data_IF_858712444096
#
_entry.id   IF_858712444096
#
_cell.length_a   1.000
_cell.length_b   1.000
_cell.length_c   1.000
_cell.angle_alpha   90.00
_cell.angle_beta   90.00
_cell.angle_gamma   90.00
#
_symmetry.space_group_name_H-M   'P 1'
#
loop_
_entity.id
_entity.type
_entity.pdbx_description
1 polymer ?
#
# COMPACT_ATOMS: atom_id res chain seq x y z
N UNK A 1 -4.23 -2.26 -7.70
CA UNK A 1 -3.94 -1.35 -8.05
C UNK A 1 -4.15 -1.40 -9.80
N UNK A 2 -5.51 -2.20 -10.00
CA UNK A 2 -6.19 -2.13 -11.02
C UNK A 2 -6.91 -0.74 -11.76
N UNK A 3 -7.48 -0.23 -10.85
CA UNK A 3 -8.18 0.91 -10.37
C UNK A 3 -7.33 2.50 -10.94
N UNK A 4 -6.53 2.19 -10.58
CA UNK A 4 -5.88 3.22 -9.94
C UNK A 4 -4.97 3.35 -11.02
N UNK A 5 -4.47 2.24 -12.23
CA UNK A 5 -3.84 2.56 -13.32
C UNK A 5 -5.00 2.57 -14.57
N UNK A 6 -6.43 1.93 -14.48
CA UNK A 6 -7.19 2.51 -15.20
C UNK A 6 -7.97 3.87 -15.35
N UNK A 7 -7.47 4.61 -13.96
CA UNK A 7 -8.02 5.74 -13.78
C UNK A 7 -6.63 6.93 -14.15
N UNK A 8 -5.71 5.91 -14.91
CA UNK A 8 -4.43 6.92 -14.76
C UNK A 8 -3.62 8.26 -13.72
N UNK A 9 -4.24 8.03 -12.67
CA UNK A 9 -3.81 8.49 -11.23
C UNK A 9 -1.73 8.70 -11.27
N UNK A 10 -1.77 9.53 -11.68
CA UNK A 10 0.09 10.36 -11.27
C UNK A 10 0.03 10.10 -9.75
N UNK A 11 -0.59 10.87 -8.51
CA UNK A 11 -0.61 10.72 -7.35
C UNK A 11 -1.52 9.90 -6.77
N UNK A 12 -1.21 8.81 -5.50
CA UNK A 12 -2.32 7.74 -5.48
C UNK A 12 -1.68 7.93 -3.30
N UNK A 13 -2.87 8.20 -2.97
CA UNK A 13 -2.56 8.10 -1.22
C UNK A 13 -3.39 6.58 -0.85
N UNK A 14 -2.61 5.37 -0.55
CA UNK A 14 -3.16 4.21 0.01
C UNK A 14 -3.35 4.26 1.83
N UNK A 15 -4.35 4.03 1.72
CA UNK A 15 -4.78 3.50 3.14
C UNK A 15 -4.81 2.06 3.81
N UNK A 16 -4.61 1.86 4.88
CA UNK A 16 -4.44 0.46 5.29
C UNK A 16 -4.69 0.84 6.82
N UNK A 17 -5.70 -0.49 7.67
CA UNK A 17 -5.80 -0.55 9.23
C UNK A 17 -4.36 -1.45 9.96
N UNK A 18 -3.81 -1.84 8.69
CA UNK A 18 -2.28 -3.06 9.32
C UNK A 18 -1.30 -2.23 9.22
N UNK A 19 -1.18 -2.00 10.53
CA UNK A 19 0.45 -0.85 10.53
C UNK A 19 1.54 -1.78 10.78
N UNK A 20 1.41 -2.78 10.95
CA UNK A 20 2.71 -3.90 10.37
C UNK A 20 2.87 -3.54 9.00
N UNK A 21 2.03 -3.76 7.88
CA UNK A 21 1.97 -3.79 6.41
C UNK A 21 2.56 -2.42 6.15
N UNK A 22 2.53 -1.16 7.12
CA UNK A 22 2.49 0.26 6.22
C UNK A 22 4.00 0.57 6.73
N UNK A 23 4.19 -0.62 7.98
CA UNK A 23 6.00 -0.13 8.51
C UNK A 23 6.64 -0.49 7.69
N UNK A 24 6.25 -1.97 7.10
CA UNK A 24 7.24 -2.84 6.57
C UNK A 24 6.96 -1.86 4.64
N UNK A 25 6.20 -1.59 3.80
CA UNK A 25 6.41 -0.57 3.21
C UNK A 25 6.77 0.77 3.30
N UNK A 26 6.99 1.33 4.05
CA UNK A 26 7.53 2.31 4.41
C UNK A 26 9.15 2.03 4.79
N UNK A 27 9.79 1.04 5.59
CA UNK A 27 11.09 0.50 5.91
C UNK A 27 11.96 0.33 4.79
N UNK A 28 13.01 0.82 4.30
CA UNK A 28 13.68 0.79 3.34
C UNK A 28 15.07 -0.39 3.73
N UNK A 29 14.58 -0.63 4.77
CA UNK A 29 15.30 -2.34 5.45
C UNK A 29 14.89 -3.71 4.45
N UNK A 30 16.28 -4.38 4.35
CA UNK A 30 16.12 -5.68 3.45
C UNK A 30 15.56 -6.47 4.53
N UNK A 31 14.16 -7.09 4.00
CA UNK A 31 13.42 -7.83 4.83
C UNK A 31 13.48 -9.55 3.97
N UNK A 32 14.13 -10.10 4.19
CA UNK A 32 14.45 -11.34 3.33
C UNK A 32 12.96 -12.46 3.79
N UNK A 33 12.51 -12.12 4.56
CA UNK A 33 10.70 -12.59 4.55
C UNK A 33 10.00 -12.84 3.83
N UNK A 34 8.96 -13.83 2.99
CA UNK A 34 7.99 -13.65 2.60
C UNK A 34 7.38 -12.98 2.32
N UNK A 35 6.82 -12.22 3.28
CA UNK A 35 6.29 -10.53 4.00
C UNK A 35 7.13 -9.62 3.12
N UNK A 36 8.36 -9.22 3.51
CA UNK A 36 9.35 -8.96 2.66
C UNK A 36 9.56 -8.72 1.28
N UNK A 37 9.64 -9.71 0.70
CA UNK A 37 9.39 -9.62 -0.94
C UNK A 37 8.35 -9.15 -0.93
N UNK A 38 7.39 -9.22 -0.40
CA UNK A 38 5.61 -8.67 -1.34
C UNK A 38 5.88 -7.74 -0.59
N UNK A 39 6.60 -7.04 0.02
CA UNK A 39 6.30 -5.15 0.42
C UNK A 39 7.31 -4.76 -0.94
N UNK A 40 8.57 -5.46 -0.95
CA UNK A 40 9.32 -5.19 -2.14
C UNK A 40 9.06 -5.45 -3.87
N UNK A 41 7.83 -6.12 -4.19
CA UNK A 41 7.29 -6.06 -4.86
C UNK A 41 6.29 -5.04 -4.96
N UNK A 42 5.45 -4.65 -3.97
CA UNK A 42 4.25 -3.41 -4.05
C UNK A 42 4.98 -2.08 -4.17
N UNK A 43 6.44 -2.10 -3.32
CA UNK A 43 6.97 -1.00 -3.47
C UNK A 43 7.88 -0.44 -4.99
N UNK A 44 8.42 -1.25 -6.07
CA UNK A 44 8.54 -1.25 -7.46
C UNK A 44 7.14 -0.99 -8.26
N UNK A 45 6.18 -1.44 -7.95
CA UNK A 45 5.12 -0.86 -8.44
C UNK A 45 4.15 0.06 -8.10
N UNK A 46 4.79 0.63 -6.62
CA UNK A 46 4.31 2.47 -6.33
C UNK A 46 5.31 3.49 -6.96
N UNK A 47 6.32 2.68 -6.94
CA UNK A 47 7.35 3.64 -7.66
C UNK A 47 6.90 4.27 -9.43
N UNK A 48 5.62 3.37 -10.25
CA UNK A 48 5.66 3.67 -10.90
C UNK A 48 4.28 4.78 -11.50
N UNK A 49 4.31 5.20 -9.65
CA UNK A 49 3.69 6.55 -9.74
C UNK A 49 4.45 7.71 -9.23
N UNK A 50 4.03 9.18 -9.65
CA UNK A 50 4.76 10.35 -9.35
C UNK A 50 4.95 10.27 -8.49
N UNK A 51 3.72 10.09 -7.46
CA UNK A 51 3.69 10.11 -6.19
C UNK A 51 2.92 8.95 -5.69
N UNK A 52 3.45 8.44 -4.63
CA UNK A 52 2.66 6.98 -3.82
C UNK A 52 2.70 7.34 -2.23
N UNK A 53 1.68 7.34 -1.50
CA UNK A 53 2.03 7.03 -0.20
C UNK A 53 1.00 6.49 0.48
N UNK A 54 1.69 5.60 2.01
CA UNK A 54 0.82 4.90 2.26
C UNK A 54 0.83 5.01 3.69
N UNK A 55 -0.37 5.22 3.96
CA UNK A 55 -0.20 5.60 5.63
C UNK A 55 -1.74 4.64 6.33
N UNK A 56 -1.19 4.61 7.68
CA UNK A 56 -2.65 4.24 8.64
C UNK A 56 -3.35 4.81 8.85
N UNK A 57 -4.94 4.02 9.11
CA UNK A 57 -5.77 4.96 9.25
C UNK A 57 -6.38 3.96 9.99
N UNK A 58 -7.48 4.45 11.05
CA UNK A 58 -8.53 3.52 11.98
C UNK A 58 -9.02 2.36 11.05
N UNK A 59 -9.53 1.23 11.54
CA UNK A 59 -10.17 0.04 10.87
C UNK A 59 -11.45 0.75 10.56
N UNK A 60 -11.73 1.88 11.47
CA UNK A 60 -13.41 2.44 11.25
C UNK A 60 -13.79 2.94 9.60
N UNK A 61 -12.56 4.04 9.58
CA UNK A 61 -11.84 4.34 7.79
C UNK A 61 -12.21 3.36 6.90
N UNK A 62 -11.67 2.34 6.97
CA UNK A 62 -11.75 1.20 5.79
C UNK A 62 -13.21 0.73 5.93
N UNK A 63 -14.38 0.66 6.29
CA UNK A 63 -15.75 -0.24 6.29
C UNK A 63 -15.57 -0.14 4.99
N UNK A 64 -15.49 0.72 4.40
CA UNK A 64 -16.03 -0.01 2.46
C UNK A 64 -15.10 -1.58 1.75
N UNK A 65 -13.45 -1.22 2.36
CA UNK A 65 -12.59 -2.32 1.96
C UNK A 65 -13.29 -3.54 3.41
N UNK A 66 -13.34 -3.19 4.37
CA UNK A 66 -13.98 -4.22 5.28
C UNK A 66 -15.28 -5.08 5.08
N UNK A 67 -16.27 -4.49 4.32
CA UNK A 67 -17.73 -4.92 4.24
C UNK A 67 -17.65 -5.46 2.94
N UNK A 68 -16.34 -5.75 2.12
CA UNK A 68 -16.27 -6.46 0.94
C UNK A 68 -15.91 -7.97 1.11
N UNK A 69 -16.90 -8.49 1.48
CA UNK A 69 -17.14 -10.21 1.53
C UNK A 69 -18.59 -10.44 1.07
#
# INVERSE_FOLDING_TARGET
MAIAKILNLKKVNFESDNTSIVTKLNSSGQDITFMGQRAKEICMKLKDFEKAVITWAPRSYNRLADSTY
#
